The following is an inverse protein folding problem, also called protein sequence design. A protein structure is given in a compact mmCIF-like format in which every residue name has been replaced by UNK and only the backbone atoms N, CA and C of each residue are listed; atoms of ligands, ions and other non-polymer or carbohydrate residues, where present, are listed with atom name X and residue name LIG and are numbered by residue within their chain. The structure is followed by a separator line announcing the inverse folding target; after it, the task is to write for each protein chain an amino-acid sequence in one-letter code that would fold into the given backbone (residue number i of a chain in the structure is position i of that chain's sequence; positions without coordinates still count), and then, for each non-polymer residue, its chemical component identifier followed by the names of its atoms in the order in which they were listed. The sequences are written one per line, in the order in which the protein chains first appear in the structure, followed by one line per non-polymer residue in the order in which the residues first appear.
data_IF_556457584544
#
_entry.id   IF_556457584544
#
_cell.length_a   1.000
_cell.length_b   1.000
_cell.length_c   1.000
_cell.angle_alpha   90.00
_cell.angle_beta   90.00
_cell.angle_gamma   90.00
#
_symmetry.space_group_name_H-M   'P 1'
#
loop_
_entity.id
_entity.type
_entity.pdbx_description
1 polymer ?
2 non-polymer ?
3 water ?
#
# COMPACT_ATOMS: atom_id res chain seq x y z
N UNK A 1 -0.28 15.23 -13.73
CA UNK A 1 0.79 14.47 -13.01
C UNK A 1 1.96 14.25 -13.97
N UNK A 2 3.16 14.64 -13.52
CA UNK A 2 4.39 14.68 -14.35
C UNK A 2 5.24 13.44 -14.04
N UNK A 3 6.00 12.99 -15.03
CA UNK A 3 6.91 11.85 -14.92
C UNK A 3 6.19 10.53 -15.02
N UNK A 4 6.71 9.50 -14.36
CA UNK A 4 6.17 8.13 -14.57
C UNK A 4 5.25 7.79 -13.40
N UNK A 5 4.25 6.97 -13.68
CA UNK A 5 3.39 6.33 -12.64
C UNK A 5 3.34 4.82 -12.87
N UNK A 6 3.24 4.03 -11.80
CA UNK A 6 3.00 2.58 -11.91
C UNK A 6 1.60 2.41 -12.45
N UNK A 7 0.67 3.21 -11.93
CA UNK A 7 -0.79 2.97 -12.08
C UNK A 7 -1.52 4.29 -12.27
N UNK A 8 -2.77 4.23 -12.77
CA UNK A 8 -3.63 5.41 -12.76
C UNK A 8 -4.00 5.89 -11.35
N UNK A 9 -4.58 7.09 -11.30
CA UNK A 9 -4.94 7.71 -10.03
C UNK A 9 -5.88 6.77 -9.27
N UNK A 10 -5.68 6.65 -7.96
CA UNK A 10 -6.51 5.87 -7.02
C UNK A 10 -6.14 4.38 -7.05
N UNK A 11 -5.19 3.96 -7.90
CA UNK A 11 -4.71 2.55 -7.96
C UNK A 11 -3.29 2.48 -7.38
N UNK A 12 -2.90 1.31 -6.88
CA UNK A 12 -1.61 1.10 -6.18
C UNK A 12 -0.81 0.03 -6.93
N UNK A 13 0.49 0.32 -7.27
CA UNK A 13 1.28 -0.64 -8.05
C UNK A 13 2.16 -1.52 -7.23
N UNK A 14 2.01 -2.82 -7.45
CA UNK A 14 2.84 -3.86 -6.79
C UNK A 14 3.25 -4.85 -7.86
N UNK A 15 4.56 -4.99 -8.10
CA UNK A 15 5.08 -5.86 -9.16
C UNK A 15 4.46 -5.46 -10.46
N UNK A 16 3.81 -6.40 -11.16
CA UNK A 16 3.27 -6.12 -12.51
C UNK A 16 1.77 -5.83 -12.42
N UNK A 17 1.24 -5.58 -11.21
CA UNK A 17 -0.21 -5.37 -11.00
C UNK A 17 -0.49 -3.94 -10.53
N UNK A 18 -1.72 -3.51 -10.78
CA UNK A 18 -2.32 -2.29 -10.20
C UNK A 18 -3.54 -2.76 -9.41
N UNK A 19 -3.60 -2.40 -8.12
CA UNK A 19 -4.76 -2.72 -7.25
C UNK A 19 -5.62 -1.50 -6.96
N UNK A 20 -6.93 -1.74 -6.80
CA UNK A 20 -7.95 -0.73 -6.38
C UNK A 20 -8.67 -1.26 -5.13
N UNK A 21 -8.97 -0.40 -4.15
CA UNK A 21 -9.67 -0.85 -2.94
C UNK A 21 -10.88 0.02 -2.71
N UNK A 22 -12.05 -0.58 -2.52
CA UNK A 22 -13.26 0.20 -2.21
C UNK A 22 -13.24 0.52 -0.71
N UNK A 23 -13.96 1.56 -0.31
CA UNK A 23 -14.27 1.77 1.12
C UNK A 23 -15.77 1.60 1.36
N UNK A 24 -16.45 0.90 0.46
CA UNK A 24 -17.91 0.73 0.44
C UNK A 24 -18.14 -0.76 0.33
N UNK A 25 -18.89 -1.35 1.23
CA UNK A 25 -19.13 -2.80 1.20
C UNK A 25 -20.32 -3.10 0.27
N UNK A 26 -20.18 -4.15 -0.53
CA UNK A 26 -21.25 -4.65 -1.42
C UNK A 26 -21.10 -6.16 -1.57
N UNK A 27 -22.05 -6.76 -2.26
CA UNK A 27 -22.04 -8.23 -2.47
C UNK A 27 -21.06 -8.59 -3.57
N UNK A 28 -20.71 -9.86 -3.72
CA UNK A 28 -19.63 -10.26 -4.66
C UNK A 28 -20.02 -9.93 -6.07
N UNK A 29 -21.28 -10.21 -6.47
CA UNK A 29 -21.70 -9.95 -7.85
C UNK A 29 -21.54 -8.45 -8.18
N UNK A 30 -22.04 -7.57 -7.35
CA UNK A 30 -21.95 -6.10 -7.55
C UNK A 30 -20.46 -5.70 -7.71
N UNK A 31 -19.58 -6.32 -6.92
CA UNK A 31 -18.15 -6.02 -6.85
C UNK A 31 -17.50 -6.40 -8.20
N UNK A 32 -17.81 -7.61 -8.68
CA UNK A 32 -17.18 -8.11 -9.93
C UNK A 32 -17.70 -7.29 -11.09
N UNK A 33 -19.00 -6.92 -11.12
CA UNK A 33 -19.53 -6.00 -12.16
C UNK A 33 -18.73 -4.67 -12.19
N UNK A 34 -18.51 -4.08 -11.03
CA UNK A 34 -17.71 -2.86 -10.87
C UNK A 34 -16.31 -3.09 -11.46
N UNK A 35 -15.61 -4.15 -11.02
CA UNK A 35 -14.23 -4.37 -11.48
C UNK A 35 -14.18 -4.52 -13.01
N UNK A 36 -15.08 -5.31 -13.60
CA UNK A 36 -15.10 -5.47 -15.09
C UNK A 36 -15.33 -4.11 -15.77
N UNK A 37 -16.12 -3.23 -15.18
CA UNK A 37 -16.42 -1.88 -15.74
C UNK A 37 -15.18 -0.99 -15.69
N UNK A 38 -14.15 -1.36 -14.93
CA UNK A 38 -12.85 -0.64 -14.89
C UNK A 38 -11.80 -1.35 -15.76
N UNK A 39 -12.23 -2.26 -16.63
CA UNK A 39 -11.34 -3.13 -17.45
C UNK A 39 -10.44 -3.92 -16.50
N UNK A 40 -11.01 -4.35 -15.38
CA UNK A 40 -10.24 -5.05 -14.33
C UNK A 40 -11.02 -6.29 -13.89
N UNK A 41 -10.60 -6.91 -12.81
CA UNK A 41 -11.29 -8.11 -12.26
C UNK A 41 -11.19 -8.01 -10.75
N UNK A 42 -12.07 -8.70 -10.06
CA UNK A 42 -11.88 -8.86 -8.60
C UNK A 42 -10.49 -9.43 -8.33
N UNK A 43 -9.86 -8.91 -7.27
CA UNK A 43 -8.40 -8.96 -7.09
C UNK A 43 -7.88 -10.38 -7.26
N UNK A 44 -6.81 -10.46 -8.01
CA UNK A 44 -6.05 -11.73 -8.22
C UNK A 44 -4.61 -11.47 -7.79
N UNK A 45 -4.06 -12.44 -7.07
CA UNK A 45 -2.63 -12.46 -6.65
C UNK A 45 -1.96 -13.66 -7.31
N UNK A 46 -0.75 -13.39 -7.80
CA UNK A 46 0.08 -14.42 -8.49
C UNK A 46 1.41 -14.58 -7.77
N UNK A 47 1.70 -13.79 -6.76
CA UNK A 47 2.97 -13.91 -6.03
C UNK A 47 2.74 -13.69 -4.56
N UNK A 48 3.67 -14.20 -3.74
CA UNK A 48 3.66 -13.89 -2.30
C UNK A 48 3.66 -12.37 -2.06
N UNK A 49 4.49 -11.61 -2.78
CA UNK A 49 4.65 -10.14 -2.66
C UNK A 49 3.24 -9.54 -2.81
N UNK A 50 2.53 -9.92 -3.85
CA UNK A 50 1.16 -9.39 -4.10
C UNK A 50 0.18 -9.78 -2.97
N UNK A 51 0.17 -11.03 -2.57
CA UNK A 51 -0.74 -11.47 -1.48
C UNK A 51 -0.35 -10.74 -0.19
N UNK A 52 0.94 -10.58 0.12
CA UNK A 52 1.32 -9.91 1.39
C UNK A 52 0.85 -8.47 1.34
N UNK A 53 0.88 -7.82 0.18
CA UNK A 53 0.43 -6.41 0.03
C UNK A 53 -1.09 -6.32 0.32
N UNK A 54 -1.91 -7.17 -0.30
CA UNK A 54 -3.39 -7.25 -0.05
C UNK A 54 -3.65 -7.48 1.43
N UNK A 55 -2.93 -8.42 2.05
CA UNK A 55 -3.15 -8.84 3.46
C UNK A 55 -2.72 -7.75 4.43
N UNK A 56 -1.86 -6.82 4.05
CA UNK A 56 -1.47 -5.68 4.88
C UNK A 56 -2.36 -4.49 4.63
N UNK A 57 -2.64 -4.15 3.37
CA UNK A 57 -3.35 -2.88 3.03
C UNK A 57 -4.84 -3.01 3.47
N UNK A 58 -5.37 -4.24 3.54
CA UNK A 58 -6.79 -4.48 3.93
C UNK A 58 -7.00 -4.01 5.38
N UNK A 59 -5.95 -3.97 6.19
CA UNK A 59 -6.14 -3.65 7.64
C UNK A 59 -7.10 -4.63 8.29
N UNK A 60 -7.99 -4.12 9.14
CA UNK A 60 -8.88 -4.97 9.98
C UNK A 60 -10.19 -5.28 9.26
N UNK A 61 -10.30 -5.04 7.95
CA UNK A 61 -11.57 -5.26 7.22
C UNK A 61 -11.46 -6.40 6.21
N UNK A 62 -12.56 -7.13 6.09
CA UNK A 62 -12.70 -8.20 5.08
C UNK A 62 -12.77 -7.61 3.67
N UNK A 63 -12.09 -8.23 2.71
CA UNK A 63 -12.13 -7.83 1.29
C UNK A 63 -12.42 -8.98 0.33
N UNK A 64 -13.48 -8.84 -0.49
CA UNK A 64 -13.69 -9.80 -1.61
C UNK A 64 -12.47 -9.87 -2.53
N UNK A 65 -12.16 -11.08 -3.01
CA UNK A 65 -11.16 -11.31 -4.10
C UNK A 65 -11.81 -12.18 -5.19
N UNK A 66 -11.08 -12.38 -6.26
CA UNK A 66 -11.65 -12.92 -7.49
C UNK A 66 -11.75 -14.44 -7.54
N UNK A 67 -11.64 -15.18 -6.42
CA UNK A 67 -11.81 -16.67 -6.44
C UNK A 67 -13.27 -16.98 -6.19
N UNK A 68 -13.81 -17.95 -6.93
CA UNK A 68 -15.18 -18.41 -6.80
C UNK A 68 -15.31 -19.85 -7.31
N UNK A 69 -16.30 -20.56 -6.80
CA UNK A 69 -16.57 -21.95 -7.24
C UNK A 69 -18.08 -22.14 -7.45
N UNK A 70 -18.49 -23.09 -8.28
CA UNK A 70 -19.96 -23.25 -8.58
C UNK A 70 -20.69 -23.90 -7.38
N UNK A 71 -19.97 -24.68 -6.56
CA UNK A 71 -20.48 -25.34 -5.35
C UNK A 71 -19.27 -25.75 -4.52
N UNK A 72 -19.51 -26.29 -3.33
CA UNK A 72 -18.42 -26.79 -2.46
C UNK A 72 -17.71 -28.03 -3.07
N UNK A 73 -18.22 -28.59 -4.16
CA UNK A 73 -17.68 -29.81 -4.81
C UNK A 73 -17.04 -29.42 -6.14
N UNK A 74 -16.98 -28.13 -6.45
CA UNK A 74 -16.38 -27.67 -7.73
C UNK A 74 -15.03 -27.01 -7.45
N UNK A 75 -14.16 -26.91 -8.48
CA UNK A 75 -12.85 -26.29 -8.33
C UNK A 75 -12.99 -24.76 -8.17
N UNK A 76 -12.11 -24.20 -7.35
CA UNK A 76 -11.94 -22.73 -7.29
C UNK A 76 -11.35 -22.24 -8.62
N UNK A 77 -11.82 -21.12 -9.10
CA UNK A 77 -11.35 -20.48 -10.35
C UNK A 77 -11.37 -18.96 -10.13
N UNK A 78 -10.50 -18.28 -10.85
CA UNK A 78 -10.48 -16.81 -10.99
C UNK A 78 -11.65 -16.32 -11.84
N UNK A 79 -11.92 -15.02 -11.83
CA UNK A 79 -13.15 -14.51 -12.53
C UNK A 79 -13.04 -14.71 -14.04
N UNK A 80 -11.83 -14.91 -14.56
CA UNK A 80 -11.47 -15.21 -15.98
C UNK A 80 -11.63 -16.71 -16.30
N UNK A 81 -12.00 -17.52 -15.32
CA UNK A 81 -12.26 -18.97 -15.43
C UNK A 81 -10.97 -19.75 -15.42
N UNK A 82 -9.84 -19.12 -15.16
CA UNK A 82 -8.54 -19.82 -15.04
C UNK A 82 -8.46 -20.49 -13.65
N UNK A 83 -8.04 -21.75 -13.63
CA UNK A 83 -8.20 -22.52 -12.37
C UNK A 83 -7.21 -21.96 -11.33
N UNK A 84 -7.57 -22.06 -10.09
CA UNK A 84 -6.71 -21.77 -8.95
C UNK A 84 -5.59 -22.80 -8.86
N UNK A 85 -4.43 -22.37 -8.36
CA UNK A 85 -3.26 -23.26 -8.27
C UNK A 85 -3.21 -23.95 -6.92
N UNK A 86 -4.20 -23.77 -6.03
CA UNK A 86 -4.29 -24.50 -4.73
C UNK A 86 -3.02 -24.39 -3.91
N UNK A 87 -2.34 -23.23 -3.96
CA UNK A 87 -1.11 -22.94 -3.18
C UNK A 87 -1.40 -22.47 -1.77
N UNK A 88 -2.61 -21.99 -1.50
CA UNK A 88 -3.10 -21.63 -0.18
C UNK A 88 -4.45 -22.29 0.11
N UNK A 89 -4.68 -22.75 1.35
CA UNK A 89 -6.01 -23.28 1.73
C UNK A 89 -7.01 -22.14 1.79
N UNK A 90 -8.26 -22.51 1.59
CA UNK A 90 -9.42 -21.59 1.71
C UNK A 90 -10.38 -22.23 2.70
N UNK A 91 -10.78 -21.48 3.70
CA UNK A 91 -11.72 -22.01 4.72
C UNK A 91 -13.16 -22.00 4.18
N UNK A 92 -13.94 -22.98 4.64
CA UNK A 92 -15.41 -22.99 4.57
C UNK A 92 -15.97 -23.78 3.41
N UNK A 93 -17.31 -23.84 3.34
CA UNK A 93 -18.09 -24.56 2.29
C UNK A 93 -18.79 -23.59 1.32
N UNK A 94 -18.55 -22.27 1.36
CA UNK A 94 -19.30 -21.31 0.52
C UNK A 94 -18.56 -21.07 -0.79
N UNK A 95 -19.20 -20.36 -1.69
CA UNK A 95 -18.77 -20.31 -3.11
C UNK A 95 -17.82 -19.12 -3.43
N UNK A 96 -17.69 -18.10 -2.59
CA UNK A 96 -17.04 -16.81 -2.97
C UNK A 96 -15.94 -16.46 -1.96
N UNK A 97 -14.72 -16.16 -2.44
CA UNK A 97 -13.57 -16.03 -1.55
C UNK A 97 -13.39 -14.58 -1.08
N UNK A 98 -12.85 -14.44 0.12
CA UNK A 98 -12.51 -13.12 0.69
C UNK A 98 -11.28 -13.27 1.55
N UNK A 99 -10.63 -12.13 1.76
CA UNK A 99 -9.51 -12.04 2.73
C UNK A 99 -10.10 -11.68 4.08
N UNK A 100 -9.79 -12.48 5.10
CA UNK A 100 -10.31 -12.22 6.44
C UNK A 100 -9.17 -11.89 7.36
N UNK A 101 -9.40 -11.98 8.66
CA UNK A 101 -8.38 -11.65 9.69
C UNK A 101 -7.15 -12.56 9.50
N UNK A 102 -7.34 -13.82 9.07
CA UNK A 102 -6.37 -14.95 9.21
C UNK A 102 -5.78 -15.45 7.89
N UNK A 103 -6.39 -15.17 6.74
CA UNK A 103 -6.05 -15.80 5.46
C UNK A 103 -7.21 -15.66 4.49
N UNK A 104 -7.56 -16.73 3.78
CA UNK A 104 -8.65 -16.72 2.78
C UNK A 104 -9.79 -17.61 3.29
N UNK A 105 -11.01 -17.09 3.17
CA UNK A 105 -12.23 -17.76 3.64
C UNK A 105 -13.28 -17.72 2.52
N UNK A 106 -14.46 -18.24 2.79
CA UNK A 106 -15.53 -18.29 1.78
C UNK A 106 -16.80 -17.78 2.43
N UNK A 107 -17.62 -17.13 1.62
CA UNK A 107 -18.89 -16.52 2.05
C UNK A 107 -19.94 -16.71 0.97
N UNK A 108 -21.20 -16.52 1.37
CA UNK A 108 -22.33 -16.49 0.42
C UNK A 108 -22.30 -15.22 -0.44
N UNK A 109 -22.86 -15.28 -1.65
CA UNK A 109 -22.71 -14.23 -2.70
C UNK A 109 -23.27 -12.89 -2.15
N UNK A 110 -24.30 -12.94 -1.29
CA UNK A 110 -25.03 -11.72 -0.85
C UNK A 110 -24.39 -11.08 0.38
N UNK A 111 -23.32 -11.62 0.95
CA UNK A 111 -22.61 -10.96 2.07
C UNK A 111 -22.08 -9.61 1.63
N UNK A 112 -22.11 -8.63 2.52
CA UNK A 112 -21.53 -7.30 2.25
C UNK A 112 -20.08 -7.23 2.72
N UNK A 113 -19.18 -6.95 1.79
CA UNK A 113 -17.74 -6.77 2.08
C UNK A 113 -17.18 -5.71 1.14
N UNK A 114 -16.21 -4.96 1.63
CA UNK A 114 -15.39 -4.12 0.72
C UNK A 114 -14.74 -5.05 -0.32
N UNK A 115 -14.29 -4.51 -1.44
CA UNK A 115 -13.69 -5.36 -2.48
C UNK A 115 -12.42 -4.70 -2.99
N UNK A 116 -11.59 -5.54 -3.60
CA UNK A 116 -10.41 -5.06 -4.36
C UNK A 116 -10.54 -5.51 -5.82
N UNK A 117 -10.03 -4.66 -6.72
CA UNK A 117 -9.90 -4.97 -8.14
C UNK A 117 -8.41 -5.08 -8.48
N UNK A 118 -8.07 -5.89 -9.43
CA UNK A 118 -6.67 -5.87 -9.94
C UNK A 118 -6.69 -5.80 -11.45
N UNK A 119 -5.58 -5.31 -11.99
CA UNK A 119 -5.34 -5.51 -13.45
C UNK A 119 -3.85 -5.50 -13.75
N UNK A 120 -3.48 -6.17 -14.82
CA UNK A 120 -2.06 -6.25 -15.22
C UNK A 120 -1.59 -4.86 -15.64
N UNK A 121 -0.36 -4.50 -15.27
CA UNK A 121 0.38 -3.26 -15.64
C UNK A 121 0.77 -2.53 -14.36
N UNK B 1 1.24 12.53 -17.67
CA UNK B 1 2.37 11.63 -17.38
C UNK B 1 3.18 11.32 -18.63
N UNK B 2 4.40 10.88 -18.40
CA UNK B 2 5.35 10.50 -19.47
C UNK B 2 5.05 9.08 -19.93
N UNK B 3 4.66 8.22 -19.01
CA UNK B 3 4.40 6.80 -19.27
C UNK B 3 4.04 6.06 -17.99
N UNK B 4 3.68 4.81 -18.13
CA UNK B 4 3.41 3.89 -16.99
C UNK B 4 4.60 2.97 -16.88
N UNK B 5 5.10 2.80 -15.67
CA UNK B 5 6.21 1.88 -15.42
C UNK B 5 6.11 1.37 -13.98
N UNK B 6 6.17 0.05 -13.82
CA UNK B 6 6.14 -0.64 -12.51
C UNK B 6 7.29 -0.12 -11.64
N UNK B 7 7.04 0.15 -10.34
CA UNK B 7 8.16 0.32 -9.38
C UNK B 7 8.95 -0.99 -9.32
N UNK B 8 10.23 -0.90 -8.94
CA UNK B 8 11.06 -2.10 -8.77
C UNK B 8 10.58 -3.00 -7.63
N UNK B 9 11.11 -4.22 -7.60
CA UNK B 9 10.69 -5.24 -6.60
C UNK B 9 10.88 -4.67 -5.19
N UNK B 10 9.89 -4.92 -4.31
CA UNK B 10 9.90 -4.50 -2.90
C UNK B 10 9.44 -3.04 -2.76
N UNK B 11 9.21 -2.30 -3.86
CA UNK B 11 8.71 -0.89 -3.82
C UNK B 11 7.23 -0.87 -4.25
N UNK B 12 6.50 0.14 -3.77
CA UNK B 12 5.02 0.27 -4.01
C UNK B 12 4.78 1.58 -4.77
N UNK B 13 4.01 1.56 -5.87
CA UNK B 13 3.77 2.75 -6.66
C UNK B 13 2.49 3.43 -6.34
N UNK B 14 2.61 4.71 -6.03
CA UNK B 14 1.43 5.56 -5.77
C UNK B 14 1.66 6.90 -6.47
N UNK B 15 0.74 7.31 -7.36
CA UNK B 15 0.97 8.51 -8.17
C UNK B 15 2.29 8.39 -8.89
N UNK B 16 3.11 9.42 -8.85
CA UNK B 16 4.38 9.42 -9.61
C UNK B 16 5.54 8.97 -8.71
N UNK B 17 5.26 8.35 -7.57
CA UNK B 17 6.32 7.93 -6.60
C UNK B 17 6.37 6.40 -6.44
N UNK B 18 7.50 5.95 -5.91
CA UNK B 18 7.76 4.56 -5.46
C UNK B 18 8.14 4.65 -3.98
N UNK B 19 7.43 3.90 -3.12
CA UNK B 19 7.70 3.85 -1.67
C UNK B 19 8.32 2.51 -1.30
N UNK B 20 9.18 2.57 -0.26
CA UNK B 20 9.81 1.41 0.40
C UNK B 20 9.50 1.49 1.91
N UNK B 21 9.26 0.35 2.52
CA UNK B 21 9.01 0.30 3.98
C UNK B 21 9.92 -0.72 4.64
N UNK B 22 10.63 -0.30 5.68
CA UNK B 22 11.43 -1.26 6.46
C UNK B 22 10.53 -2.05 7.40
N UNK B 23 10.99 -3.20 7.83
CA UNK B 23 10.35 -3.88 8.99
C UNK B 23 11.34 -3.97 10.14
N UNK B 24 12.24 -3.02 10.23
CA UNK B 24 13.35 -3.04 11.22
C UNK B 24 13.43 -1.62 11.76
N UNK B 25 13.49 -1.45 13.08
CA UNK B 25 13.51 -0.09 13.68
C UNK B 25 14.95 0.36 13.86
N UNK B 26 15.24 1.59 13.45
CA UNK B 26 16.55 2.21 13.71
C UNK B 26 16.38 3.73 13.82
N UNK B 27 17.47 4.43 14.02
CA UNK B 27 17.43 5.87 14.28
C UNK B 27 17.33 6.67 12.99
N UNK B 28 16.98 7.97 13.10
CA UNK B 28 16.67 8.72 11.86
C UNK B 28 17.91 8.79 11.00
N UNK B 29 19.10 9.02 11.59
CA UNK B 29 20.29 9.15 10.75
C UNK B 29 20.56 7.86 9.94
N UNK B 30 20.52 6.72 10.58
CA UNK B 30 20.77 5.42 9.92
C UNK B 30 19.75 5.27 8.77
N UNK B 31 18.51 5.69 9.05
CA UNK B 31 17.39 5.50 8.09
C UNK B 31 17.64 6.35 6.85
N UNK B 32 18.01 7.62 7.06
CA UNK B 32 18.32 8.49 5.90
C UNK B 32 19.53 8.00 5.12
N UNK B 33 20.59 7.52 5.79
CA UNK B 33 21.77 6.89 5.09
C UNK B 33 21.30 5.74 4.20
N UNK B 34 20.48 4.84 4.73
CA UNK B 34 19.89 3.74 3.96
C UNK B 34 19.19 4.31 2.72
N UNK B 35 18.30 5.28 2.92
CA UNK B 35 17.45 5.77 1.79
C UNK B 35 18.34 6.33 0.67
N UNK B 36 19.30 7.17 1.06
CA UNK B 36 20.27 7.77 0.10
C UNK B 36 21.00 6.63 -0.63
N UNK B 37 21.32 5.52 0.04
CA UNK B 37 22.05 4.40 -0.64
C UNK B 37 21.16 3.68 -1.65
N UNK B 38 19.84 3.87 -1.59
CA UNK B 38 18.91 3.33 -2.62
C UNK B 38 18.62 4.40 -3.68
N UNK B 39 19.37 5.49 -3.70
CA UNK B 39 19.13 6.62 -4.63
C UNK B 39 17.75 7.21 -4.33
N UNK B 40 17.40 7.24 -3.04
CA UNK B 40 16.07 7.67 -2.57
C UNK B 40 16.28 8.61 -1.39
N UNK B 41 15.21 8.94 -0.71
CA UNK B 41 15.23 9.84 0.45
C UNK B 41 14.25 9.30 1.47
N UNK B 42 14.43 9.68 2.73
CA UNK B 42 13.35 9.42 3.70
C UNK B 42 12.03 9.98 3.19
N UNK B 43 10.95 9.23 3.44
CA UNK B 43 9.69 9.37 2.68
C UNK B 43 9.20 10.82 2.66
N UNK B 44 8.84 11.27 1.47
CA UNK B 44 8.22 12.59 1.22
C UNK B 44 6.88 12.37 0.54
N UNK B 45 5.86 13.07 1.01
CA UNK B 45 4.53 13.09 0.35
C UNK B 45 4.34 14.48 -0.25
N UNK B 46 3.75 14.51 -1.44
CA UNK B 46 3.44 15.78 -2.13
C UNK B 46 1.94 15.87 -2.42
N UNK B 47 1.14 14.85 -2.08
CA UNK B 47 -0.31 14.88 -2.30
C UNK B 47 -1.01 14.22 -1.14
N UNK B 48 -2.33 14.49 -0.98
CA UNK B 48 -3.16 13.74 -0.02
C UNK B 48 -3.16 12.23 -0.33
N UNK B 49 -3.23 11.84 -1.61
CA UNK B 49 -3.26 10.41 -2.04
C UNK B 49 -2.03 9.73 -1.42
N UNK B 50 -0.86 10.35 -1.59
CA UNK B 50 0.43 9.83 -1.05
C UNK B 50 0.45 9.78 0.49
N UNK B 51 0.03 10.83 1.20
CA UNK B 51 -0.01 10.82 2.67
C UNK B 51 -0.99 9.76 3.13
N UNK B 52 -2.16 9.67 2.48
CA UNK B 52 -3.18 8.70 2.94
C UNK B 52 -2.64 7.28 2.81
N UNK B 53 -1.94 6.97 1.73
CA UNK B 53 -1.34 5.64 1.50
C UNK B 53 -0.29 5.33 2.62
N UNK B 54 0.61 6.25 2.95
CA UNK B 54 1.62 6.05 4.03
C UNK B 54 0.90 5.81 5.35
N UNK B 55 -0.12 6.62 5.63
CA UNK B 55 -0.86 6.55 6.92
C UNK B 55 -1.64 5.25 7.03
N UNK B 56 -2.00 4.62 5.94
CA UNK B 56 -2.73 3.35 5.98
C UNK B 56 -1.73 2.19 5.99
N UNK B 57 -0.76 2.21 5.07
CA UNK B 57 0.16 1.07 4.92
C UNK B 57 1.05 0.91 6.17
N UNK B 58 1.28 1.97 6.95
CA UNK B 58 2.18 1.87 8.13
C UNK B 58 1.60 0.90 9.20
N UNK B 59 0.28 0.68 9.22
CA UNK B 59 -0.39 -0.04 10.30
C UNK B 59 -0.21 0.62 11.67
N UNK B 60 0.03 -0.19 12.70
CA UNK B 60 0.12 0.32 14.08
C UNK B 60 1.55 0.78 14.44
N UNK B 61 2.51 0.77 13.53
CA UNK B 61 3.92 1.08 13.83
C UNK B 61 4.25 2.52 13.43
N UNK B 62 5.04 3.23 14.24
CA UNK B 62 5.63 4.54 13.89
C UNK B 62 6.58 4.38 12.68
N UNK B 63 6.57 5.32 11.75
CA UNK B 63 7.51 5.36 10.61
C UNK B 63 8.17 6.72 10.52
N UNK B 64 9.52 6.74 10.50
CA UNK B 64 10.30 7.97 10.19
C UNK B 64 9.91 8.43 8.78
N UNK B 65 9.84 9.74 8.60
CA UNK B 65 9.70 10.43 7.27
C UNK B 65 10.78 11.50 7.13
N UNK B 66 10.83 12.09 5.96
CA UNK B 66 11.99 12.94 5.60
C UNK B 66 11.94 14.37 6.12
N UNK B 67 11.00 14.79 6.95
CA UNK B 67 10.99 16.14 7.56
C UNK B 67 11.91 16.22 8.78
N UNK B 68 12.67 17.30 8.86
CA UNK B 68 13.52 17.56 10.03
C UNK B 68 13.76 19.07 10.15
N UNK B 69 14.22 19.49 11.30
CA UNK B 69 14.57 20.91 11.54
C UNK B 69 15.86 20.97 12.36
N UNK B 70 16.65 22.03 12.19
CA UNK B 70 17.96 22.11 12.91
C UNK B 70 17.73 22.33 14.40
N UNK B 71 16.62 22.97 14.78
CA UNK B 71 16.19 23.21 16.18
C UNK B 71 14.69 23.47 16.22
N UNK B 72 14.09 23.63 17.40
CA UNK B 72 12.64 23.96 17.50
C UNK B 72 12.36 25.40 17.02
N UNK B 73 13.41 26.17 16.69
CA UNK B 73 13.24 27.54 16.18
C UNK B 73 13.65 27.64 14.71
N UNK B 74 13.88 26.50 14.05
CA UNK B 74 14.26 26.48 12.63
C UNK B 74 13.08 25.94 11.83
N UNK B 75 13.03 26.24 10.54
CA UNK B 75 11.97 25.69 9.71
C UNK B 75 12.13 24.20 9.43
N UNK B 76 10.99 23.51 9.38
CA UNK B 76 10.93 22.12 8.87
C UNK B 76 11.36 22.14 7.40
N UNK B 77 12.20 21.17 7.01
CA UNK B 77 12.61 20.95 5.62
C UNK B 77 12.70 19.43 5.36
N UNK B 78 12.62 19.09 4.07
CA UNK B 78 12.83 17.74 3.54
C UNK B 78 14.32 17.42 3.48
N UNK B 79 14.66 16.15 3.31
CA UNK B 79 16.08 15.76 3.39
C UNK B 79 16.87 16.39 2.21
N UNK B 80 16.20 16.88 1.17
CA UNK B 80 16.85 17.57 0.01
C UNK B 80 16.97 19.09 0.22
N UNK B 81 16.66 19.56 1.41
CA UNK B 81 16.71 20.97 1.89
C UNK B 81 15.57 21.79 1.29
N UNK B 82 14.61 21.20 0.60
CA UNK B 82 13.35 21.87 0.15
C UNK B 82 12.53 22.23 1.38
N UNK B 83 12.01 23.44 1.50
CA UNK B 83 11.27 23.79 2.74
C UNK B 83 9.89 23.09 2.71
N UNK B 84 9.44 22.72 3.87
CA UNK B 84 8.08 22.21 4.12
C UNK B 84 7.06 23.31 3.81
N UNK B 85 5.90 22.90 3.32
CA UNK B 85 4.84 23.87 2.95
C UNK B 85 3.83 24.10 4.08
N UNK B 86 4.07 23.56 5.27
CA UNK B 86 3.28 23.83 6.50
C UNK B 86 1.78 23.57 6.28
N UNK B 87 1.47 22.56 5.47
CA UNK B 87 0.06 22.17 5.13
C UNK B 87 -0.53 21.27 6.23
N UNK B 88 0.30 20.65 7.08
CA UNK B 88 -0.17 19.84 8.22
C UNK B 88 0.54 20.27 9.49
N UNK B 89 -0.15 20.14 10.62
CA UNK B 89 0.46 20.30 11.95
C UNK B 89 1.50 19.19 12.17
N UNK B 90 2.53 19.53 12.92
CA UNK B 90 3.49 18.55 13.46
C UNK B 90 3.53 18.74 14.97
N UNK B 91 3.23 17.68 15.72
CA UNK B 91 3.29 17.70 17.21
C UNK B 91 4.73 17.73 17.73
N UNK B 92 4.95 18.44 18.86
CA UNK B 92 6.16 18.31 19.69
C UNK B 92 7.18 19.37 19.43
N UNK B 93 8.28 19.32 20.18
CA UNK B 93 9.40 20.29 20.11
C UNK B 93 10.69 19.63 19.65
N UNK B 94 10.64 18.43 19.05
CA UNK B 94 11.87 17.71 18.64
C UNK B 94 12.13 17.99 17.17
N UNK B 95 13.24 17.51 16.65
CA UNK B 95 13.81 17.93 15.35
C UNK B 95 13.42 16.96 14.21
N UNK B 96 12.96 15.74 14.48
CA UNK B 96 12.86 14.69 13.43
C UNK B 96 11.43 14.14 13.33
N UNK B 97 10.82 14.15 12.15
CA UNK B 97 9.39 13.84 12.07
C UNK B 97 9.14 12.36 11.84
N UNK B 98 7.99 11.90 12.30
CA UNK B 98 7.53 10.51 12.05
C UNK B 98 6.01 10.50 11.95
N UNK B 99 5.46 9.46 11.33
CA UNK B 99 4.01 9.26 11.28
C UNK B 99 3.71 8.42 12.48
N UNK B 100 2.71 8.84 13.26
CA UNK B 100 2.19 7.97 14.34
C UNK B 100 0.76 7.59 14.02
N UNK B 101 0.01 7.16 15.02
CA UNK B 101 -1.41 6.77 14.89
C UNK B 101 -2.27 7.95 14.38
N UNK B 102 -1.96 9.20 14.76
CA UNK B 102 -2.87 10.39 14.58
C UNK B 102 -2.48 11.29 13.38
N UNK B 103 -1.21 11.30 13.02
CA UNK B 103 -0.69 12.18 11.98
C UNK B 103 0.81 12.32 12.16
N UNK B 104 1.35 13.53 12.13
CA UNK B 104 2.85 13.74 12.13
C UNK B 104 3.24 14.25 13.52
N UNK B 105 4.30 13.65 14.09
CA UNK B 105 4.89 14.00 15.40
C UNK B 105 6.40 14.12 15.25
N UNK B 106 7.07 14.54 16.32
CA UNK B 106 8.52 14.82 16.33
C UNK B 106 9.19 14.02 17.45
N UNK B 107 10.39 13.55 17.15
CA UNK B 107 11.19 12.70 18.09
C UNK B 107 12.66 13.08 18.02
N UNK B 108 13.42 12.70 19.06
CA UNK B 108 14.90 12.82 19.03
C UNK B 108 15.50 11.86 17.98
N UNK B 109 16.65 12.27 17.45
CA UNK B 109 17.34 11.57 16.34
C UNK B 109 17.59 10.09 16.72
N UNK B 110 17.85 9.76 17.99
CA UNK B 110 18.27 8.40 18.35
C UNK B 110 17.11 7.49 18.68
N UNK B 111 15.86 7.93 18.57
CA UNK B 111 14.71 7.03 18.73
C UNK B 111 14.76 5.93 17.67
N UNK B 112 14.38 4.73 18.04
CA UNK B 112 14.26 3.58 17.10
C UNK B 112 12.84 3.50 16.53
N UNK B 113 12.72 3.69 15.23
CA UNK B 113 11.44 3.53 14.48
C UNK B 113 11.73 2.86 13.14
N UNK B 114 10.75 2.10 12.63
CA UNK B 114 10.74 1.69 11.20
C UNK B 114 10.82 2.97 10.36
N UNK B 115 11.24 2.84 9.10
CA UNK B 115 11.33 4.00 8.22
C UNK B 115 10.72 3.65 6.87
N UNK B 116 10.37 4.71 6.15
CA UNK B 116 9.96 4.60 4.72
C UNK B 116 10.89 5.46 3.87
N UNK B 117 11.18 4.98 2.64
CA UNK B 117 11.94 5.72 1.63
C UNK B 117 11.00 6.07 0.48
N UNK B 118 11.23 7.18 -0.17
CA UNK B 118 10.47 7.48 -1.40
C UNK B 118 11.42 7.86 -2.51
N UNK B 119 10.96 7.74 -3.74
CA UNK B 119 11.68 8.40 -4.86
C UNK B 119 10.71 8.58 -6.01
N UNK B 120 11.01 9.57 -6.85
CA UNK B 120 10.13 9.75 -8.03
C UNK B 120 10.33 8.49 -8.90
N UNK B 121 9.25 8.02 -9.52
CA UNK B 121 9.31 6.86 -10.43
C UNK B 121 10.15 7.29 -11.65
N UNK B 122 11.24 6.60 -11.96
CA UNK B 122 12.17 6.99 -13.04
C UNK B 122 11.82 6.29 -14.36
N UNK B 123 10.80 5.44 -14.37
CA UNK B 123 10.41 4.59 -15.51
C UNK B 123 11.45 3.55 -15.89
N UNK B 124 12.26 3.11 -14.91
CA UNK B 124 13.39 2.13 -15.01
C UNK B 124 14.63 2.78 -15.66
N UNK B 125 14.59 4.05 -16.09
CA UNK B 125 15.63 4.65 -16.98
C UNK B 125 16.80 5.26 -16.21
N UNK B 126 16.67 5.56 -14.89
CA UNK B 126 17.71 6.25 -14.09
C UNK B 126 17.81 5.62 -12.69
#
# INVERSE_FOLDING_TARGET
ITGYAACPRNWIGVGNKCFYFSEYASNWTFSQTFCKAQEAELARFDTEEELNFLSRYKGSFDYWIGLHRESSEHPWKWTDNTQYNYSLSIRGVERYAYLNDIGISSARVYADKRWSCSRLNSGTHHHHHHHHG
ITGYAACPRNWIGVGNKCFYFSEYASNWTFSQTFCKAQEAELARFDTEEELNFLSRYKGSFDYWIGLHRESSEHPWKWTDNTQYNYSLSIRGVERYAYLNDIGISSARVYADKRWSCSRLNSGTHHHHHHHHG
#
